data_IF_201918605761
#
_entry.id   IF_201918605761
#
_cell.length_a   1.000
_cell.length_b   1.000
_cell.length_c   1.000
_cell.angle_alpha   90.00
_cell.angle_beta   90.00
_cell.angle_gamma   90.00
#
_symmetry.space_group_name_H-M   'P 1'
#
loop_
_entity.id
_entity.type
_entity.pdbx_description
1 polymer ?
#
# COMPACT_ATOMS: atom_id res chain seq x y z
N UNK A 1 73.36 -37.85 -12.13
CA UNK A 1 73.16 -37.78 -13.95
C UNK A 1 72.00 -38.33 -14.62
N UNK A 2 71.21 -37.13 -14.67
CA UNK A 2 72.00 -35.96 -15.60
C UNK A 2 71.64 -36.46 -16.91
N UNK A 3 69.64 -36.11 -17.18
CA UNK A 3 69.00 -35.77 -18.61
C UNK A 3 67.76 -34.01 -18.24
N UNK A 4 68.25 -33.34 -18.30
CA UNK A 4 67.60 -32.41 -18.84
C UNK A 4 67.36 -32.37 -20.66
N UNK A 5 66.00 -32.99 -20.68
CA UNK A 5 65.81 -33.27 -22.00
C UNK A 5 64.86 -32.25 -23.06
N UNK A 6 65.07 -30.98 -22.80
CA UNK A 6 64.97 -29.87 -23.38
C UNK A 6 65.87 -28.52 -22.92
N UNK A 7 66.31 -27.91 -23.42
CA UNK A 7 66.94 -26.01 -23.22
C UNK A 7 66.00 -25.30 -21.98
N UNK A 8 65.99 -25.63 -21.18
CA UNK A 8 66.16 -24.50 -19.62
C UNK A 8 66.73 -23.27 -20.49
N UNK A 9 66.03 -22.20 -20.60
CA UNK A 9 66.35 -20.67 -20.58
C UNK A 9 65.70 -20.07 -19.51
N UNK A 10 66.76 -19.32 -18.40
CA UNK A 10 66.12 -18.75 -16.98
C UNK A 10 66.00 -17.33 -17.74
N UNK A 11 66.54 -16.73 -18.75
CA UNK A 11 66.66 -15.38 -19.15
C UNK A 11 67.36 -15.45 -20.65
N UNK A 12 66.72 -14.69 -21.66
CA UNK A 12 67.14 -13.83 -23.08
C UNK A 12 67.69 -12.49 -23.02
N UNK A 13 68.96 -12.65 -23.41
CA UNK A 13 69.15 -11.31 -23.75
C UNK A 13 68.63 -10.95 -25.06
N UNK A 14 67.45 -10.38 -25.49
CA UNK A 14 67.41 -9.52 -26.60
C UNK A 14 68.32 -9.44 -27.44
N UNK A 15 68.87 -10.26 -28.77
CA UNK A 15 69.04 -9.88 -30.11
C UNK A 15 68.82 -9.87 -30.95
N UNK A 16 69.19 -9.48 -32.33
CA UNK A 16 68.34 -8.90 -33.86
C UNK A 16 67.39 -9.62 -34.07
N UNK A 17 67.63 -10.99 -33.69
CA UNK A 17 66.66 -12.36 -34.37
C UNK A 17 65.89 -12.27 -33.05
N UNK A 18 65.64 -12.24 -31.88
CA UNK A 18 64.78 -12.83 -31.30
C UNK A 18 64.11 -11.00 -30.28
N UNK A 19 63.92 -10.05 -30.82
CA UNK A 19 62.89 -8.83 -30.77
C UNK A 19 62.34 -8.96 -29.16
N UNK A 20 62.40 -8.17 -28.11
CA UNK A 20 61.62 -8.14 -27.17
C UNK A 20 59.87 -8.16 -27.72
N UNK A 21 59.17 -8.73 -26.67
CA UNK A 21 58.25 -8.30 -26.59
C UNK A 21 56.85 -7.52 -27.21
N UNK A 22 57.70 -5.99 -25.86
CA UNK A 22 57.30 -4.82 -26.14
C UNK A 22 58.58 -4.26 -27.16
N UNK A 23 58.04 -3.53 -28.22
CA UNK A 23 59.27 -2.37 -28.86
C UNK A 23 59.98 -1.73 -27.73
N UNK A 24 61.46 -1.67 -28.47
CA UNK A 24 62.23 -0.67 -27.67
C UNK A 24 62.76 0.62 -28.20
N UNK A 25 62.64 1.79 -27.91
CA UNK A 25 62.21 2.31 -27.06
C UNK A 25 61.24 2.32 -26.08
N UNK A 26 60.32 2.35 -26.86
CA UNK A 26 59.23 2.71 -26.44
C UNK A 26 58.72 2.47 -25.06
N UNK A 27 59.06 1.01 -24.51
CA UNK A 27 58.65 0.38 -22.99
C UNK A 27 60.25 0.06 -22.50
N UNK A 28 60.73 1.30 -22.48
CA UNK A 28 62.42 0.80 -21.60
C UNK A 28 62.31 1.45 -20.43
N UNK A 29 60.91 1.26 -19.93
CA UNK A 29 60.31 1.21 -18.52
C UNK A 29 59.93 -0.08 -17.92
N UNK A 30 59.99 -0.85 -19.04
CA UNK A 30 58.74 -1.93 -18.65
C UNK A 30 59.61 -3.24 -17.81
N UNK A 31 59.31 -4.01 -17.06
CA UNK A 31 59.79 -5.29 -16.40
C UNK A 31 58.73 -6.22 -16.58
N UNK A 32 58.98 -7.63 -17.39
CA UNK A 32 57.58 -8.37 -18.20
C UNK A 32 57.90 -9.97 -17.56
N UNK A 33 57.24 -10.49 -16.94
CA UNK A 33 57.02 -11.90 -16.66
C UNK A 33 56.10 -12.55 -17.56
N UNK A 34 56.02 -13.29 -18.48
CA UNK A 34 55.48 -13.73 -19.76
C UNK A 34 55.96 -15.28 -19.90
N UNK A 35 54.56 -15.79 -19.86
CA UNK A 35 55.01 -17.62 -20.09
C UNK A 35 53.58 -17.54 -21.58
N UNK A 36 54.25 -18.37 -22.29
CA UNK A 36 53.04 -18.84 -23.31
C UNK A 36 52.48 -20.09 -22.96
N UNK A 37 51.12 -20.44 -23.38
CA UNK A 37 50.41 -21.20 -23.45
C UNK A 37 51.09 -22.61 -24.29
N UNK A 38 50.72 -23.82 -24.01
CA UNK A 38 51.30 -24.86 -24.40
C UNK A 38 50.28 -25.64 -25.05
N UNK A 39 50.17 -26.46 -25.74
CA UNK A 39 50.75 -26.10 -27.29
C UNK A 39 50.56 -24.18 -27.51
N UNK A 40 51.38 -23.89 -28.43
CA UNK A 40 51.11 -22.44 -28.74
C UNK A 40 49.89 -22.38 -29.66
N UNK A 41 48.93 -21.34 -28.95
CA UNK A 41 47.85 -20.82 -29.51
C UNK A 41 47.59 -19.53 -29.50
N UNK A 42 48.51 -18.74 -29.10
CA UNK A 42 49.03 -17.39 -29.15
C UNK A 42 48.36 -16.69 -27.89
N UNK A 43 47.86 -17.73 -26.64
CA UNK A 43 47.57 -16.93 -25.66
C UNK A 43 48.54 -16.52 -24.72
N UNK A 44 48.91 -16.17 -23.62
CA UNK A 44 49.95 -16.16 -22.42
C UNK A 44 49.74 -15.51 -21.33
N UNK A 45 49.83 -16.33 -19.75
CA UNK A 45 49.41 -15.23 -18.45
C UNK A 45 51.40 -14.42 -18.50
N UNK A 46 50.86 -13.13 -18.24
CA UNK A 46 52.03 -12.30 -17.95
C UNK A 46 51.66 -11.64 -16.87
N UNK A 47 52.58 -10.88 -16.27
CA UNK A 47 52.60 -10.08 -14.92
C UNK A 47 53.75 -8.55 -15.39
N UNK A 48 53.20 -7.40 -15.51
CA UNK A 48 54.04 -6.39 -15.66
C UNK A 48 54.08 -5.51 -15.02
N UNK A 49 55.46 -4.52 -14.75
CA UNK A 49 55.59 -3.32 -14.16
C UNK A 49 55.88 -2.19 -15.17
N UNK A 50 55.34 -1.47 -15.04
CA UNK A 50 55.33 0.02 -16.08
C UNK A 50 55.74 1.06 -14.99
N UNK A 51 56.96 1.73 -14.70
CA UNK A 51 57.45 2.60 -14.26
C UNK A 51 57.47 4.18 -14.76
N UNK A 52 57.36 4.29 -15.91
CA UNK A 52 57.48 5.75 -16.81
C UNK A 52 56.27 6.54 -15.78
N UNK A 53 57.08 7.89 -15.15
CA UNK A 53 56.17 8.75 -15.01
C UNK A 53 55.04 9.47 -15.51
N UNK A 54 53.87 9.15 -14.92
CA UNK A 54 52.44 9.39 -15.33
C UNK A 54 51.47 8.59 -15.80
N UNK A 55 52.27 6.89 -16.27
CA UNK A 55 51.66 5.82 -16.39
C UNK A 55 52.43 4.79 -15.89
N UNK A 56 52.20 4.89 -14.59
CA UNK A 56 52.69 3.67 -14.02
C UNK A 56 51.77 2.60 -13.65
N UNK A 57 52.11 1.19 -13.86
CA UNK A 57 50.76 0.14 -14.24
C UNK A 57 51.30 -1.15 -13.89
N UNK A 58 50.81 -2.19 -12.83
CA UNK A 58 51.04 -3.13 -12.60
C UNK A 58 49.69 -3.67 -13.73
N UNK A 59 50.11 -4.95 -13.92
CA UNK A 59 49.30 -5.82 -15.20
C UNK A 59 49.15 -6.83 -15.00
N UNK A 60 47.98 -7.38 -15.04
CA UNK A 60 48.07 -9.65 -14.63
C UNK A 60 47.37 -9.98 -15.13
N UNK A 61 47.45 -10.87 -16.06
CA UNK A 61 46.92 -11.68 -17.14
C UNK A 61 46.73 -13.04 -16.81
N UNK A 62 45.94 -13.40 -16.99
CA UNK A 62 45.38 -15.15 -16.60
C UNK A 62 44.70 -15.58 -18.05
N UNK A 63 45.28 -16.40 -18.93
CA UNK A 63 45.18 -17.05 -20.11
C UNK A 63 43.66 -17.81 -20.14
N UNK A 64 43.23 -18.51 -18.85
CA UNK A 64 42.15 -19.38 -18.89
C UNK A 64 41.78 -18.93 -17.00
N UNK A 65 42.73 -19.40 -16.16
CA UNK A 65 41.86 -19.61 -14.67
C UNK A 65 43.22 -18.75 -13.96
N UNK A 66 42.47 -17.68 -13.18
CA UNK A 66 43.18 -16.74 -11.92
C UNK A 66 42.59 -17.32 -10.47
N UNK A 67 43.33 -18.03 -9.73
CA UNK A 67 43.09 -18.39 -8.48
C UNK A 67 43.82 -17.60 -7.54
N UNK A 68 43.38 -17.44 -6.69
CA UNK A 68 43.98 -16.70 -5.50
C UNK A 68 43.25 -16.98 -3.81
N UNK A 69 44.08 -17.60 -3.71
CA UNK A 69 43.92 -18.23 -1.69
C UNK A 69 45.11 -17.19 -1.40
N UNK A 70 44.40 -16.15 -0.33
CA UNK A 70 44.72 -15.97 0.72
C UNK A 70 44.28 -16.50 2.23
N UNK A 71 45.21 -16.81 2.76
CA UNK A 71 44.99 -18.35 4.25
C UNK A 71 44.99 -17.10 5.25
N UNK A 72 45.20 -16.01 5.44
CA UNK A 72 45.27 -15.27 6.87
C UNK A 72 44.21 -14.11 6.41
N UNK A 73 44.73 -13.07 6.10
CA UNK A 73 44.23 -11.77 5.59
C UNK A 73 44.38 -11.04 3.92
N UNK A 74 43.09 -10.90 3.23
CA UNK A 74 43.58 -10.04 2.37
C UNK A 74 42.89 -8.35 2.53
N UNK A 75 44.02 -7.59 2.55
CA UNK A 75 43.76 -5.99 2.52
C UNK A 75 43.52 -5.24 1.82
N UNK A 76 42.88 -4.77 1.09
CA UNK A 76 42.55 -3.82 -0.65
C UNK A 76 42.18 -2.41 -0.03
N UNK A 77 42.89 -1.42 -0.55
CA UNK A 77 42.49 -0.10 -0.39
C UNK A 77 42.50 0.44 -1.72
N UNK A 78 41.47 1.25 -2.15
CA UNK A 78 41.63 2.07 -3.57
C UNK A 78 41.21 3.33 -3.54
N UNK A 79 42.38 3.88 -3.99
CA UNK A 79 42.10 5.46 -3.38
C UNK A 79 41.27 6.31 -4.24
N UNK A 80 41.21 5.81 -5.13
CA UNK A 80 39.97 6.74 -6.34
C UNK A 80 39.04 6.08 -6.70
N UNK A 81 39.45 4.70 -8.31
CA UNK A 81 38.04 4.36 -8.81
C UNK A 81 37.94 3.14 -8.14
N UNK A 82 37.14 2.30 -7.69
CA UNK A 82 37.32 0.55 -8.69
C UNK A 82 36.28 0.20 -9.76
N UNK A 83 36.33 -0.88 -10.52
CA UNK A 83 35.43 -0.89 -11.45
C UNK A 83 35.25 -2.89 -11.25
N UNK A 84 34.51 -3.28 -11.65
CA UNK A 84 34.17 -5.18 -11.45
C UNK A 84 32.92 -5.03 -12.46
N UNK A 85 33.73 -6.29 -13.75
CA UNK A 85 32.60 -6.59 -14.41
C UNK A 85 32.95 -8.06 -14.34
N UNK A 86 31.63 -8.62 -14.47
CA UNK A 86 31.70 -10.37 -14.34
C UNK A 86 30.60 -10.39 -15.43
N UNK A 87 31.19 -11.49 -16.68
CA UNK A 87 30.61 -11.61 -17.90
C UNK A 87 29.49 -12.92 -17.57
N UNK A 88 29.77 -13.49 -16.44
CA UNK A 88 29.01 -14.53 -16.17
C UNK A 88 28.15 -14.24 -15.03
N UNK A 89 28.23 -15.40 -13.75
CA UNK A 89 27.86 -15.62 -12.05
C UNK A 89 28.86 -14.88 -11.26
N UNK A 90 28.22 -13.84 -10.43
CA UNK A 90 28.91 -13.77 -9.32
C UNK A 90 28.24 -14.31 -8.19
N UNK A 91 29.17 -15.23 -6.73
CA UNK A 91 28.81 -15.89 -5.66
C UNK A 91 29.47 -14.98 -4.72
N UNK A 92 28.34 -14.97 -3.59
CA UNK A 92 29.48 -14.19 -2.74
C UNK A 92 28.59 -15.03 -1.26
N UNK A 93 29.62 -15.44 -0.66
CA UNK A 93 29.43 -16.37 0.76
C UNK A 93 30.33 -15.85 1.78
N UNK A 94 29.88 -15.24 3.11
CA UNK A 94 30.34 -14.39 4.03
C UNK A 94 29.42 -15.07 5.08
N UNK A 95 30.54 -15.97 5.94
CA UNK A 95 29.96 -16.80 6.64
C UNK A 95 30.01 -16.14 8.08
N UNK A 96 30.40 -14.52 8.26
CA UNK A 96 30.08 -14.53 9.59
C UNK A 96 29.13 -12.90 9.51
N UNK A 97 29.87 -11.83 9.05
CA UNK A 97 29.26 -10.79 9.01
C UNK A 97 29.44 -9.74 8.04
N UNK A 98 28.50 -9.02 6.84
CA UNK A 98 29.27 -8.56 6.23
C UNK A 98 28.61 -7.02 6.45
N UNK A 99 29.51 -5.95 6.45
CA UNK A 99 29.07 -4.68 6.66
C UNK A 99 29.41 -3.86 5.47
N UNK A 100 28.56 -3.56 4.84
CA UNK A 100 28.71 -1.71 3.90
C UNK A 100 28.24 -0.88 4.45
N UNK A 101 29.09 0.18 3.92
CA UNK A 101 29.22 1.60 4.32
C UNK A 101 29.05 2.21 3.06
N UNK A 102 28.01 2.94 2.29
CA UNK A 102 28.27 3.66 1.37
C UNK A 102 27.63 5.32 1.65
N UNK A 103 28.61 6.02 1.40
CA UNK A 103 28.76 7.18 2.39
C UNK A 103 27.70 8.71 1.18
N UNK A 104 27.11 8.30 0.21
CA UNK A 104 26.77 8.95 -0.51
C UNK A 104 25.49 8.03 -1.42
N UNK A 105 25.35 8.12 -2.42
CA UNK A 105 24.35 7.46 -3.32
C UNK A 105 24.45 5.81 -3.80
N UNK A 106 23.48 4.54 -3.33
CA UNK A 106 23.52 3.32 -3.82
C UNK A 106 22.86 3.22 -5.06
N UNK A 107 22.61 2.92 -6.16
CA UNK A 107 21.78 2.60 -7.22
C UNK A 107 22.17 1.07 -7.41
N UNK A 108 20.79 0.22 -7.33
CA UNK A 108 20.91 -1.33 -7.52
C UNK A 108 19.89 -1.65 -9.31
N UNK A 109 20.27 -2.49 -9.90
CA UNK A 109 19.38 -2.59 -11.08
C UNK A 109 19.45 -4.01 -11.19
N UNK A 110 18.30 -4.41 -11.07
CA UNK A 110 17.85 -5.73 -11.36
C UNK A 110 17.45 -6.47 -12.39
N UNK A 111 17.41 -6.77 -13.21
CA UNK A 111 16.86 -7.28 -14.58
C UNK A 111 16.10 -7.78 -14.77
N UNK A 112 16.29 -9.01 -13.70
CA UNK A 112 15.50 -10.27 -13.47
C UNK A 112 14.47 -10.21 -11.91
N UNK A 113 14.82 -11.32 -11.38
CA UNK A 113 13.69 -11.66 -10.05
C UNK A 113 14.99 -11.19 -8.70
N UNK A 114 14.43 -10.39 -8.26
CA UNK A 114 14.78 -10.57 -6.43
C UNK A 114 14.30 -11.35 -5.51
N UNK A 115 15.09 -12.13 -5.16
CA UNK A 115 14.27 -12.94 -3.55
C UNK A 115 15.73 -12.72 -2.85
N UNK A 116 14.99 -12.52 -1.52
CA UNK A 116 15.84 -12.29 -0.51
C UNK A 116 15.03 -12.94 0.97
N UNK A 117 15.73 -14.15 1.48
CA UNK A 117 15.47 -14.83 2.85
C UNK A 117 16.47 -14.19 4.37
N UNK A 118 15.22 -13.69 5.10
CA UNK A 118 16.06 -13.17 6.30
C UNK A 118 15.59 -13.75 7.89
N UNK A 119 16.53 -14.85 7.77
CA UNK A 119 15.36 -15.89 8.91
C UNK A 119 15.41 -14.73 10.47
N UNK A 120 16.60 -14.07 10.70
CA UNK A 120 16.64 -12.90 11.54
C UNK A 120 15.18 -11.41 11.38
N UNK A 121 15.59 -10.59 12.20
CA UNK A 121 14.85 -9.32 12.05
C UNK A 121 15.19 -8.50 10.90
N UNK A 122 14.34 -8.26 10.09
CA UNK A 122 14.81 -7.10 9.15
C UNK A 122 14.12 -5.30 9.82
N UNK A 123 15.42 -4.55 9.43
CA UNK A 123 15.00 -3.02 10.36
C UNK A 123 15.02 -2.11 8.84
N UNK A 124 14.14 -1.13 8.62
CA UNK A 124 14.36 -0.12 7.81
C UNK A 124 14.17 0.99 8.34
N UNK A 125 14.94 1.87 8.45
CA UNK A 125 15.30 2.97 8.80
C UNK A 125 15.63 4.42 7.87
N UNK A 126 14.34 5.12 7.18
CA UNK A 126 14.40 5.72 5.89
C UNK A 126 14.24 7.60 6.80
N UNK A 127 15.15 8.18 7.02
CA UNK A 127 15.00 9.48 7.74
C UNK A 127 14.84 10.62 6.59
N UNK A 128 14.23 10.44 5.61
CA UNK A 128 13.15 11.39 4.68
C UNK A 128 11.94 10.79 4.09
N UNK A 129 11.76 10.35 2.80
CA UNK A 129 11.08 9.95 1.74
C UNK A 129 11.04 8.27 1.76
N UNK A 130 10.34 7.47 1.55
CA UNK A 130 10.40 6.21 0.91
C UNK A 130 8.89 6.23 -0.21
N UNK A 131 9.06 5.90 -1.23
CA UNK A 131 8.28 5.78 -2.46
C UNK A 131 8.34 4.48 -3.40
N UNK A 132 7.13 3.59 -3.24
CA UNK A 132 7.59 1.82 -3.21
C UNK A 132 6.17 2.23 -4.72
N UNK A 133 6.37 1.63 -6.22
CA UNK A 133 5.82 1.61 -7.08
C UNK A 133 5.68 -0.05 -7.77
N UNK A 134 4.59 -0.80 -7.66
CA UNK A 134 4.38 -1.99 -7.53
C UNK A 134 2.78 -2.11 -9.03
N UNK A 135 4.09 -2.63 -9.96
CA UNK A 135 2.85 -2.57 -11.51
C UNK A 135 2.25 -3.77 -11.23
N UNK A 136 2.49 -4.97 -10.85
CA UNK A 136 1.97 -6.15 -10.87
C UNK A 136 0.87 -5.80 -9.43
N UNK A 137 1.01 -7.14 -8.38
CA UNK A 137 0.27 -7.26 -7.59
C UNK A 137 1.37 -7.34 -6.29
N UNK A 138 0.56 -6.68 -4.79
CA UNK A 138 1.55 -6.71 -3.45
C UNK A 138 1.18 -7.85 -2.63
N UNK A 139 1.51 -8.97 -2.19
CA UNK A 139 1.08 -9.59 -0.74
C UNK A 139 1.86 -9.76 0.13
N UNK A 140 0.79 -9.56 1.53
CA UNK A 140 1.89 -9.37 2.91
C UNK A 140 0.84 -10.32 3.70
N UNK A 141 1.87 -11.02 3.96
CA UNK A 141 1.20 -12.40 5.17
C UNK A 141 2.21 -12.05 6.76
N UNK A 142 0.99 -11.69 7.25
CA UNK A 142 1.77 -11.77 8.86
C UNK A 142 1.29 -12.59 9.87
N UNK A 143 2.31 -13.32 10.35
CA UNK A 143 2.04 -14.51 11.35
C UNK A 143 1.59 -14.01 12.77
N UNK A 144 2.14 -12.75 12.76
CA UNK A 144 1.63 -12.15 14.55
C UNK A 144 0.99 -10.80 13.63
N UNK A 145 1.02 -9.51 14.89
CA UNK A 145 0.34 -8.52 14.71
C UNK A 145 1.06 -7.54 13.32
N UNK A 146 0.39 -6.78 12.90
CA UNK A 146 0.52 -5.86 11.94
C UNK A 146 -0.05 -4.60 12.71
N UNK A 147 1.36 -3.42 12.29
CA UNK A 147 0.82 -1.97 13.22
C UNK A 147 1.54 -0.39 11.90
N UNK A 148 0.75 0.21 11.56
CA UNK A 148 0.84 1.23 10.90
C UNK A 148 0.95 2.34 11.17
N UNK A 149 1.93 3.22 12.10
CA UNK A 149 1.58 4.32 12.81
C UNK A 149 1.79 5.40 11.47
N UNK A 150 1.22 6.37 11.73
CA UNK A 150 1.58 7.97 10.81
C UNK A 150 0.81 8.93 11.46
N UNK A 151 1.72 9.74 11.86
CA UNK A 151 1.23 10.92 12.59
C UNK A 151 1.01 11.92 11.69
N UNK A 152 1.18 12.10 10.10
CA UNK A 152 0.59 13.01 9.39
C UNK A 152 -0.70 12.45 8.91
N UNK A 153 -1.05 12.47 7.54
CA UNK A 153 -1.96 12.02 6.79
C UNK A 153 -1.67 10.68 6.37
N UNK A 154 -2.92 9.94 6.73
CA UNK A 154 -2.98 8.47 6.01
C UNK A 154 -4.14 8.77 4.68
N UNK A 155 -3.48 8.34 3.37
CA UNK A 155 -4.39 8.51 2.41
C UNK A 155 -4.57 7.33 1.79
N UNK A 156 -5.42 6.21 1.42
CA UNK A 156 -5.62 5.14 1.42
C UNK A 156 -6.99 5.05 0.39
N UNK A 157 -6.50 5.36 -1.32
CA UNK A 157 -7.30 5.05 -2.53
C UNK A 157 -7.63 3.58 -3.10
N UNK A 158 -8.79 3.26 -3.25
CA UNK A 158 -9.12 1.82 -3.50
C UNK A 158 -10.26 1.76 -4.69
N UNK A 159 -9.00 1.66 -5.85
CA UNK A 159 -10.14 1.67 -7.34
C UNK A 159 -11.02 0.25 -7.25
N UNK A 160 -11.34 -0.86 -6.91
CA UNK A 160 -12.60 -1.35 -6.89
C UNK A 160 -12.78 -1.99 -5.34
N UNK A 161 -12.46 -2.71 -4.86
CA UNK A 161 -13.31 -2.87 -3.28
C UNK A 161 -11.98 -2.75 -2.56
N UNK A 162 -12.06 -2.17 -1.11
CA UNK A 162 -11.63 -2.81 0.24
C UNK A 162 -12.12 -3.49 0.82
N UNK A 163 -11.99 -4.64 1.55
CA UNK A 163 -12.14 -5.19 2.05
C UNK A 163 -11.67 -5.52 3.67
N UNK A 164 -11.93 -5.60 3.96
CA UNK A 164 -11.67 -5.75 5.95
C UNK A 164 -12.21 -6.88 6.46
N UNK A 165 -11.66 -7.90 7.04
CA UNK A 165 -12.40 -9.78 7.23
C UNK A 165 -11.43 -9.94 8.75
N UNK A 166 -12.25 -9.82 9.70
CA UNK A 166 -11.60 -10.25 10.86
C UNK A 166 -12.67 -11.28 11.67
N UNK A 167 -11.49 -12.23 12.48
CA UNK A 167 -12.34 -12.92 13.18
C UNK A 167 -12.66 -12.14 14.98
N UNK A 168 -12.36 -10.77 14.63
CA UNK A 168 -12.26 -9.88 15.66
C UNK A 168 -12.55 -8.57 15.82
N UNK A 169 -12.50 -7.63 16.28
CA UNK A 169 -13.40 -5.96 16.20
C UNK A 169 -12.93 -5.36 14.72
N UNK A 170 -13.60 -5.02 14.24
CA UNK A 170 -12.87 -3.77 13.05
C UNK A 170 -13.24 -2.57 13.95
N UNK A 171 -12.33 -1.70 13.74
CA UNK A 171 -12.40 -0.11 14.10
C UNK A 171 -11.66 0.91 13.58
N UNK A 172 -12.63 1.89 13.39
CA UNK A 172 -12.07 2.57 12.52
C UNK A 172 -12.04 4.06 13.72
N UNK A 173 -11.01 4.95 13.77
CA UNK A 173 -10.97 5.91 15.04
C UNK A 173 -9.71 6.79 14.86
N UNK A 174 -10.75 8.28 14.04
CA UNK A 174 -10.10 9.20 13.91
C UNK A 174 -10.67 10.04 14.83
N UNK A 175 -9.35 11.60 15.45
CA UNK A 175 -10.51 12.04 15.71
C UNK A 175 -10.88 13.81 15.40
N UNK A 176 -10.58 13.56 14.04
CA UNK A 176 -11.06 14.93 13.04
C UNK A 176 -12.33 14.32 11.99
N UNK A 177 -11.81 13.96 10.97
CA UNK A 177 -12.21 13.61 9.69
C UNK A 177 -11.97 12.31 9.20
N UNK A 178 -12.78 11.57 9.21
CA UNK A 178 -12.42 10.04 8.51
C UNK A 178 -13.16 9.78 6.76
N UNK A 179 -12.26 9.78 5.71
CA UNK A 179 -12.43 9.84 3.98
C UNK A 179 -12.34 8.44 3.54
N UNK A 180 -13.21 7.99 3.44
CA UNK A 180 -12.86 6.40 2.41
C UNK A 180 -13.65 6.32 1.11
N UNK A 181 -12.76 6.37 0.25
CA UNK A 181 -13.42 6.33 -1.33
C UNK A 181 -12.84 5.14 -1.74
N UNK A 182 -13.97 4.16 -2.60
CA UNK A 182 -14.24 3.15 -2.82
C UNK A 182 -14.55 3.43 -4.74
N UNK A 183 -13.62 3.22 -5.38
CA UNK A 183 -15.07 2.90 -6.80
C UNK A 183 -15.87 1.91 -7.39
N UNK A 184 -15.86 0.71 -5.90
CA UNK A 184 -16.56 -0.27 -6.48
C UNK A 184 -17.42 -0.52 -4.90
N UNK A 185 -16.99 -1.77 -4.34
CA UNK A 185 -17.98 -1.82 -2.98
C UNK A 185 -17.05 -1.63 -1.94
N UNK A 186 -17.32 -1.41 -0.14
CA UNK A 186 -16.91 -2.01 0.47
C UNK A 186 -17.66 -2.53 1.19
N UNK A 187 -16.55 -4.00 2.27
CA UNK A 187 -17.20 -4.81 2.63
C UNK A 187 -16.49 -5.00 3.93
N UNK A 188 -17.44 -4.66 5.36
CA UNK A 188 -16.44 -5.34 6.66
C UNK A 188 -17.57 -6.15 7.20
N UNK A 189 -16.50 -7.28 7.46
CA UNK A 189 -17.07 -8.37 8.15
C UNK A 189 -16.76 -8.75 9.61
N UNK A 190 -17.04 -8.68 10.67
CA UNK A 190 -16.47 -8.78 11.74
C UNK A 190 -17.42 -9.97 12.51
N UNK A 191 -16.62 -10.98 13.58
CA UNK A 191 -17.03 -12.13 14.03
C UNK A 191 -17.51 -10.96 15.69
N UNK A 192 -17.40 -10.17 15.61
CA UNK A 192 -17.86 -9.47 17.25
C UNK A 192 -18.48 -8.14 16.20
N UNK A 193 -17.75 -6.62 16.49
CA UNK A 193 -17.67 -5.38 16.70
C UNK A 193 -17.45 -4.77 15.05
N UNK A 194 -18.70 -4.14 14.47
CA UNK A 194 -17.92 -3.13 13.60
C UNK A 194 -18.05 -1.77 14.69
N UNK A 195 -17.08 -1.02 14.37
CA UNK A 195 -17.02 0.47 15.07
C UNK A 195 -16.27 1.83 14.18
N UNK A 196 -16.59 2.55 14.24
CA UNK A 196 -16.40 3.77 13.73
C UNK A 196 -16.76 4.92 14.53
N UNK A 197 -15.45 6.01 15.07
CA UNK A 197 -15.87 6.53 15.76
C UNK A 197 -15.19 7.62 15.51
N UNK A 198 -15.58 8.73 14.79
CA UNK A 198 -14.90 10.28 14.15
C UNK A 198 -15.27 11.48 14.55
N UNK A 199 -15.08 12.10 15.46
CA UNK A 199 -14.70 13.21 16.36
C UNK A 199 -15.40 14.53 15.76
N UNK A 200 -15.55 14.65 14.03
CA UNK A 200 -16.24 15.62 13.56
C UNK A 200 -17.17 14.85 12.15
N UNK A 201 -16.53 14.31 11.25
CA UNK A 201 -17.21 14.19 9.78
C UNK A 201 -16.64 13.02 9.46
N UNK A 202 -17.40 11.86 8.89
CA UNK A 202 -17.04 10.65 8.29
C UNK A 202 -17.61 11.14 6.72
N UNK A 203 -16.98 10.90 5.78
CA UNK A 203 -17.57 10.80 4.75
C UNK A 203 -17.32 9.29 3.97
N UNK A 204 -18.05 9.06 3.63
CA UNK A 204 -18.23 7.50 3.03
C UNK A 204 -18.93 7.64 1.25
N UNK A 205 -17.97 7.55 0.22
CA UNK A 205 -18.26 7.70 -1.06
C UNK A 205 -17.98 5.84 -1.54
N UNK A 206 -19.34 5.27 -1.44
CA UNK A 206 -19.69 4.10 -2.10
C UNK A 206 -19.40 4.15 -3.82
N UNK A 207 -18.92 3.10 -5.08
CA UNK A 207 -19.22 3.70 -6.11
C UNK A 207 -20.55 2.90 -6.63
N UNK A 208 -20.45 1.81 -5.86
CA UNK A 208 -21.18 0.08 -5.57
C UNK A 208 -21.60 -0.21 -4.42
N UNK A 209 -22.08 -1.51 -3.64
CA UNK A 209 -22.61 -1.68 -2.44
C UNK A 209 -22.10 -1.59 -1.44
N UNK A 210 -22.45 -1.35 -0.32
CA UNK A 210 -21.63 -1.14 1.01
C UNK A 210 -22.73 -2.06 1.74
N UNK A 211 -21.64 -3.07 2.17
CA UNK A 211 -22.31 -4.58 3.26
C UNK A 211 -21.33 -4.22 4.21
N UNK A 212 -21.79 -3.97 5.46
CA UNK A 212 -21.53 -3.98 7.35
C UNK A 212 -22.09 -5.40 7.73
N UNK A 213 -21.32 -6.30 8.29
CA UNK A 213 -21.99 -7.42 8.86
C UNK A 213 -21.21 -7.04 10.54
N UNK A 214 -22.07 -7.16 11.61
CA UNK A 214 -21.11 -7.00 12.72
C UNK A 214 -22.59 -8.11 13.53
N UNK A 215 -22.21 -8.92 14.73
CA UNK A 215 -22.74 -9.98 14.98
C UNK A 215 -23.55 -9.74 16.15
N UNK A 216 -22.33 -8.36 17.15
CA UNK A 216 -23.14 -8.15 18.21
C UNK A 216 -23.42 -6.76 18.18
N UNK A 217 -22.55 -5.41 18.25
CA UNK A 217 -22.87 -3.88 17.41
C UNK A 217 -22.49 -3.48 16.40
N UNK A 218 -22.56 -2.38 15.75
CA UNK A 218 -22.55 -1.96 15.18
C UNK A 218 -22.81 -0.34 15.75
N UNK A 219 -21.58 0.29 16.21
CA UNK A 219 -22.06 1.84 17.00
C UNK A 219 -21.00 2.55 15.53
N UNK A 220 -21.49 3.60 15.62
CA UNK A 220 -21.62 4.77 14.93
C UNK A 220 -21.90 6.55 15.65
N UNK A 221 -20.50 6.86 16.17
CA UNK A 221 -20.49 8.31 16.79
C UNK A 221 -19.86 9.21 16.05
N UNK A 222 -20.79 9.94 15.47
CA UNK A 222 -20.07 11.09 14.78
C UNK A 222 -20.62 12.80 14.99
N UNK A 223 -20.04 13.64 14.82
CA UNK A 223 -20.59 15.26 14.86
C UNK A 223 -21.93 15.34 13.94
N UNK A 224 -21.34 14.82 12.73
CA UNK A 224 -22.32 14.88 11.18
C UNK A 224 -22.00 13.91 10.59
N UNK A 225 -22.78 13.13 10.12
CA UNK A 225 -22.59 11.77 9.08
C UNK A 225 -23.67 12.60 8.27
N UNK A 226 -22.68 12.10 6.75
CA UNK A 226 -23.76 12.56 5.60
C UNK A 226 -23.51 11.30 4.65
N UNK A 227 -24.48 10.61 4.44
CA UNK A 227 -24.87 9.05 3.47
C UNK A 227 -26.10 9.74 2.30
N UNK A 228 -25.17 9.40 1.10
CA UNK A 228 -25.20 9.23 0.00
C UNK A 228 -25.85 8.16 -0.94
N UNK A 229 -26.93 7.44 -0.96
CA UNK A 229 -27.35 6.90 -1.44
C UNK A 229 -28.06 6.76 -3.30
N UNK A 230 -26.95 6.94 -4.50
CA UNK A 230 -27.34 6.90 -5.56
C UNK A 230 -28.20 6.04 -6.19
N UNK A 231 -28.68 4.80 -5.73
CA UNK A 231 -29.34 3.69 -6.02
C UNK A 231 -30.44 3.73 -4.40
N UNK A 232 -30.74 1.97 -4.48
CA UNK A 232 -31.36 1.67 -3.71
C UNK A 232 -30.52 1.69 -1.92
N UNK A 233 -31.77 1.63 -1.15
CA UNK A 233 -31.09 1.54 0.09
C UNK A 233 -32.59 1.30 0.81
N UNK A 234 -32.22 -0.03 1.64
CA UNK A 234 -33.36 -0.62 2.73
C UNK A 234 -32.59 -0.75 3.80
N UNK A 235 -33.12 -0.36 4.91
CA UNK A 235 -33.31 -0.28 6.65
C UNK A 235 -34.15 -1.79 7.00
N UNK A 236 -33.90 -2.53 7.82
CA UNK A 236 -34.33 -3.72 7.98
C UNK A 236 -34.05 -4.22 9.96
N UNK A 237 -34.49 -3.98 11.00
CA UNK A 237 -34.74 -3.97 12.02
C UNK A 237 -35.24 -5.48 12.02
N UNK A 238 -34.81 -6.70 12.68
CA UNK A 238 -35.27 -7.53 13.49
C UNK A 238 -36.17 -7.75 14.49
N UNK A 239 -36.12 -6.34 15.41
CA UNK A 239 -37.19 -6.49 16.36
C UNK A 239 -37.18 -4.27 15.78
N UNK A 240 -36.76 -4.08 16.89
CA UNK A 240 -37.10 -2.15 16.96
C UNK A 240 -36.06 -1.32 16.59
N UNK A 241 -36.04 -0.58 15.72
CA UNK A 241 -35.87 0.69 14.88
C UNK A 241 -36.12 1.98 15.53
N UNK A 242 -35.35 2.53 16.01
CA UNK A 242 -35.42 4.13 16.68
C UNK A 242 -34.95 5.11 15.92
N UNK A 243 -35.45 5.81 15.60
CA UNK A 243 -34.80 7.01 14.67
C UNK A 243 -35.47 8.21 16.07
N UNK A 244 -33.88 8.98 16.51
CA UNK A 244 -34.90 10.32 17.25
C UNK A 244 -33.71 10.97 16.66
N UNK A 245 -33.90 12.12 17.11
CA UNK A 245 -33.40 13.50 16.95
C UNK A 245 -34.09 14.69 17.94
N UNK A 246 -32.60 15.63 18.19
CA UNK A 246 -32.84 16.67 19.72
C UNK A 246 -33.79 17.87 19.04
N UNK A 247 -33.25 18.20 17.40
CA UNK A 247 -33.50 19.61 17.15
C UNK A 247 -34.74 18.96 16.02
N UNK A 248 -34.56 18.26 14.94
CA UNK A 248 -35.37 17.67 13.83
C UNK A 248 -34.99 16.30 13.32
N UNK A 249 -36.13 15.98 13.16
CA UNK A 249 -36.38 14.85 12.14
C UNK A 249 -36.95 15.11 10.47
N UNK A 250 -36.89 14.80 9.09
CA UNK A 250 -37.23 14.74 8.07
C UNK A 250 -37.23 14.13 7.32
N UNK A 251 -38.30 13.41 6.42
CA UNK A 251 -38.50 12.40 6.13
C UNK A 251 -39.27 13.05 4.66
N UNK A 252 -38.65 12.45 3.75
CA UNK A 252 -38.93 13.70 2.32
C UNK A 252 -38.62 12.47 1.36
N UNK A 253 -39.66 12.52 0.25
CA UNK A 253 -39.79 11.36 -0.68
C UNK A 253 -40.55 12.00 -2.10
N UNK A 254 -40.00 11.88 -2.88
CA UNK A 254 -40.41 12.49 -4.23
C UNK A 254 -41.59 11.96 -4.73
N UNK A 255 -41.80 10.54 -4.36
CA UNK A 255 -42.97 10.14 -5.09
C UNK A 255 -43.97 9.98 -4.19
N UNK A 256 -43.53 9.12 -2.74
CA UNK A 256 -44.74 7.87 -2.32
C UNK A 256 -43.92 8.00 -0.68
N UNK A 257 -44.24 8.40 0.29
CA UNK A 257 -44.00 7.72 1.43
C UNK A 257 -44.91 6.94 2.34
N UNK A 258 -45.12 5.68 2.66
CA UNK A 258 -45.84 4.66 2.76
C UNK A 258 -45.35 4.35 4.41
N UNK A 259 -46.42 4.20 5.08
CA UNK A 259 -45.91 4.03 6.82
C UNK A 259 -47.52 2.61 6.89
N UNK A 260 -47.03 1.67 7.63
CA UNK A 260 -47.77 0.74 8.17
C UNK A 260 -47.22 -0.11 9.01
N UNK A 261 -48.64 -0.38 9.92
CA UNK A 261 -47.91 -1.33 11.42
C UNK A 261 -49.77 -1.68 11.81
N UNK A 262 -49.43 -2.43 12.52
CA UNK A 262 -50.96 -2.63 13.66
C UNK A 262 -51.26 -1.81 14.03
N UNK A 263 -50.44 -0.57 14.88
CA UNK A 263 -50.78 0.53 15.25
C UNK A 263 -49.95 1.77 14.91
N UNK A 264 -50.68 2.82 14.37
CA UNK A 264 -49.86 4.13 13.88
C UNK A 264 -50.21 5.49 14.90
N UNK A 265 -49.09 5.46 16.22
CA UNK A 265 -49.00 6.88 16.59
C UNK A 265 -48.16 7.70 16.27
N UNK A 266 -49.06 8.83 16.49
CA UNK A 266 -48.53 10.11 15.93
C UNK A 266 -49.02 11.05 16.93
N UNK A 267 -47.96 11.55 17.85
CA UNK A 267 -48.13 12.24 18.94
C UNK A 267 -47.60 13.60 19.31
N UNK A 268 -47.74 14.69 19.73
CA UNK A 268 -46.99 15.98 19.28
C UNK A 268 -47.67 16.83 20.43
N UNK A 269 -47.36 17.54 20.98
CA UNK A 269 -47.57 18.47 22.34
C UNK A 269 -48.00 19.27 21.63
N UNK A 270 -47.73 19.98 20.39
CA UNK A 270 -48.65 21.25 20.16
C UNK A 270 -49.14 20.65 19.00
N UNK A 271 -48.84 20.39 17.74
CA UNK A 271 -49.73 20.52 16.90
C UNK A 271 -48.99 19.00 15.76
N UNK A 272 -50.39 17.95 15.07
CA UNK A 272 -50.51 17.26 13.74
C UNK A 272 -51.13 18.13 12.62
N UNK A 273 -49.99 17.71 11.59
CA UNK A 273 -50.72 18.80 10.38
C UNK A 273 -50.38 17.57 9.51
N UNK A 274 -51.98 17.44 8.66
CA UNK A 274 -51.84 16.39 7.49
C UNK A 274 -52.47 17.50 5.91
N UNK A 275 -51.39 17.67 5.29
CA UNK A 275 -51.87 18.73 4.19
C UNK A 275 -51.89 17.94 2.66
N UNK A 276 -52.74 18.65 1.87
CA UNK A 276 -53.15 17.58 0.65
C UNK A 276 -52.91 19.08 -0.44
N UNK A 277 -51.92 19.55 -0.61
CA UNK A 277 -52.13 21.18 -1.78
C UNK A 277 -52.88 22.38 -0.56
N UNK A 278 -54.26 22.56 -0.94
CA UNK A 278 -55.04 23.80 -0.02
C UNK A 278 -55.91 22.45 1.26
N UNK A 279 -55.79 21.39 0.91
CA UNK A 279 -56.44 20.65 1.58
C UNK A 279 -55.88 20.89 3.15
N UNK A 280 -56.26 20.71 4.63
CA UNK A 280 -55.59 20.80 5.54
C UNK A 280 -56.34 20.14 6.75
N UNK A 281 -55.75 18.92 7.36
CA UNK A 281 -56.23 18.41 8.63
C UNK A 281 -55.56 18.93 10.33
N UNK A 282 -55.61 19.66 10.51
CA UNK A 282 -55.14 20.03 12.04
C UNK A 282 -55.70 19.62 13.17
N UNK A 283 -55.12 18.80 14.18
CA UNK A 283 -55.09 18.72 14.97
C UNK A 283 -54.42 19.35 16.39
N UNK A 284 -54.90 19.98 17.13
CA UNK A 284 -54.38 21.32 18.56
C UNK A 284 -54.98 20.71 20.09
N UNK A 285 -54.19 20.79 20.83
CA UNK A 285 -54.73 20.51 22.19
C UNK A 285 -56.26 21.09 22.58
N UNK A 286 -56.57 21.97 21.38
CA UNK A 286 -58.16 23.00 21.65
C UNK A 286 -58.93 22.50 20.84
N UNK A 287 -58.38 22.27 19.35
CA UNK A 287 -59.34 21.94 18.58
C UNK A 287 -58.82 21.25 17.24
N UNK A 288 -59.83 20.17 16.66
CA UNK A 288 -59.28 19.62 15.02
C UNK A 288 -60.38 20.46 14.52
N UNK A 289 -59.41 20.99 13.55
CA UNK A 289 -59.57 21.57 12.33
C UNK A 289 -59.62 21.43 10.96
N UNK A 290 -60.55 20.93 10.11
CA UNK A 290 -60.53 20.47 8.68
C UNK A 290 -61.01 21.94 8.08
N UNK A 291 -60.00 21.95 7.06
CA UNK A 291 -60.94 22.81 6.06
C UNK A 291 -59.99 22.14 4.39
N UNK A 292 -60.79 22.42 3.78
CA UNK A 292 -61.41 21.59 2.46
C UNK A 292 -61.72 22.47 1.91
N UNK A 293 -62.32 22.71 0.17
CA UNK A 293 -63.15 22.87 -0.34
C UNK A 293 -64.51 21.91 -0.44
N UNK A 294 -64.36 20.51 -0.39
CA UNK A 294 -65.73 20.17 -0.31
C UNK A 294 -65.25 18.73 1.34
N UNK A 295 -66.44 18.38 1.94
CA UNK A 295 -65.98 17.35 2.97
C UNK A 295 -66.66 16.02 2.14
N UNK A 296 -66.91 15.49 2.06
CA UNK A 296 -67.47 14.14 1.13
C UNK A 296 -67.63 13.07 2.45
N UNK A 297 -68.61 12.15 2.75
CA UNK A 297 -68.70 11.11 3.77
C UNK A 297 -69.86 9.62 2.97
N UNK A 298 -68.80 9.12 2.62
CA UNK A 298 -69.25 8.09 1.40
C UNK A 298 -69.61 6.91 2.22
N UNK A 299 -70.29 5.45 1.53
CA UNK A 299 -70.71 4.36 2.08
C UNK A 299 -71.87 4.92 2.52
N UNK A 300 -72.45 3.92 3.65
CA UNK A 300 -73.50 3.95 4.87
C UNK A 300 -73.03 4.45 6.11
N UNK A 301 -72.62 5.88 5.81
CA UNK A 301 -71.84 6.94 6.74
C UNK A 301 -73.20 7.32 7.84
N UNK A 302 -73.07 7.00 8.73
CA UNK A 302 -73.73 8.22 9.81
C UNK A 302 -72.97 8.85 10.33
N UNK A 303 -73.01 10.35 10.67
CA UNK A 303 -72.35 11.22 11.13
C UNK A 303 -73.04 11.30 12.93
N UNK A 304 -72.60 11.29 13.84
CA UNK A 304 -73.36 11.37 14.72
C UNK A 304 -72.38 12.29 16.16
N UNK A 305 -73.42 13.11 16.12
CA UNK A 305 -71.92 14.47 16.82
C UNK A 305 -73.05 14.82 17.85
N UNK A 306 -71.78 14.64 19.45
CA UNK A 306 -72.10 15.10 20.72
C UNK A 306 -71.78 16.24 21.10
N UNK A 307 -72.25 17.54 20.53
CA UNK A 307 -71.80 18.64 20.91
C UNK A 307 -72.95 19.67 21.43
N UNK A 308 -72.85 19.98 23.07
CA UNK A 308 -73.25 21.45 23.56
C UNK A 308 -74.38 22.41 21.98
N UNK A 309 -73.50 22.80 21.22
CA UNK A 309 -74.08 23.24 20.27
C UNK A 309 -73.23 22.90 18.80
N UNK A 310 -74.11 23.03 17.56
CA UNK A 310 -73.84 22.74 16.45
C UNK A 310 -74.32 23.97 15.92
N UNK A 311 -73.34 25.19 14.82
CA UNK A 311 -73.78 25.83 14.51
C UNK A 311 -73.31 25.37 12.74
N UNK A 312 -74.41 25.30 11.73
CA UNK A 312 -74.02 25.06 10.54
C UNK A 312 -74.60 26.41 10.01
N UNK A 313 -73.84 26.85 8.86
CA UNK A 313 -74.31 27.57 7.58
C UNK A 313 -75.32 27.10 6.86
#
# INVERSE_FOLDING_TARGET
EGAVDAPELLSRLHDGDHLPVYRLPDHKTRVVFRTATTPADGSSNEIHFEDRKGGEEVRVVASRDMNVLVQRLRHEMIDNDASRTVGGDREVAVARELAEHVHRDQRVAIGGDESAVIDGGQIRNVAKGETTTIAGSATLKTGGGHSTTVTGTRSLAVGAALIDASLGHIGAQSSSVFTLMAGGGIARAASATVAEDVGKVAVQAVGGAKLEFAREDQLLKVDRLIERVGGFMTVRAGRDLVEQADESLSLEAGSSLSLAGADLVLKADKRIELRSGATLIALTPEKIEISAATIELGGPARLDVKAPLIRHN
#
